data_IF_915102849476
#
_entry.id   IF_915102849476
#
_cell.length_a   1.000
_cell.length_b   1.000
_cell.length_c   1.000
_cell.angle_alpha   90.00
_cell.angle_beta   90.00
_cell.angle_gamma   90.00
#
_symmetry.space_group_name_H-M   'P 1'
#
loop_
_entity.id
_entity.type
_entity.pdbx_description
1 polymer ?
#
# COMPACT_ATOMS: atom_id res chain seq x y z
N UNK A 1 3.35 -0.36 -15.46
CA UNK A 1 2.04 0.10 -15.70
C UNK A 1 0.43 -0.27 -15.28
N UNK A 2 -0.17 -1.17 -15.91
CA UNK A 2 -1.30 -1.91 -15.13
C UNK A 2 -1.42 -1.87 -13.47
N UNK A 3 -0.48 -2.47 -13.29
CA UNK A 3 -0.39 -2.52 -11.78
C UNK A 3 -0.42 -1.27 -11.05
N UNK A 4 0.83 -0.25 -10.97
CA UNK A 4 0.25 0.94 -10.75
C UNK A 4 -1.40 1.29 -11.22
N UNK A 5 -1.57 1.34 -12.12
CA UNK A 5 -2.55 2.04 -12.42
C UNK A 5 -3.90 1.08 -11.50
N UNK A 6 -4.00 0.17 -11.45
CA UNK A 6 -5.40 -0.87 -10.49
C UNK A 6 -4.94 -0.64 -9.26
N UNK A 7 -3.85 -0.40 -8.72
CA UNK A 7 -3.53 0.09 -7.29
C UNK A 7 -3.75 1.24 -6.73
N UNK A 8 -3.87 2.07 -7.78
CA UNK A 8 -4.15 3.89 -7.36
C UNK A 8 -5.45 3.88 -7.62
N UNK A 9 -6.33 3.27 -8.37
CA UNK A 9 -7.62 3.22 -8.55
C UNK A 9 -8.51 2.67 -7.44
N UNK A 10 -8.12 0.82 -6.98
CA UNK A 10 -8.65 0.36 -5.98
C UNK A 10 -8.21 1.40 -4.84
N UNK A 11 -7.45 2.04 -4.28
CA UNK A 11 -6.93 2.69 -3.06
C UNK A 11 -7.79 4.16 -3.14
N UNK A 12 -7.91 4.96 -4.02
CA UNK A 12 -9.08 5.66 -3.99
C UNK A 12 -10.22 5.50 -4.06
N UNK A 13 -11.05 4.33 -4.54
CA UNK A 13 -11.71 4.17 -4.84
C UNK A 13 -12.28 3.32 -2.96
N UNK A 14 -11.81 2.82 -2.30
CA UNK A 14 -11.72 2.06 -1.13
C UNK A 14 -11.38 3.86 -0.16
N UNK A 15 -11.16 4.68 -0.56
CA UNK A 15 -10.45 6.07 0.59
C UNK A 15 -11.92 6.69 0.27
N UNK A 16 -12.41 7.11 -1.02
CA UNK A 16 -14.01 7.88 -1.23
C UNK A 16 -14.82 6.89 -0.13
N UNK A 17 -14.86 5.54 -0.43
CA UNK A 17 -16.18 4.59 0.60
C UNK A 17 -15.73 4.84 2.12
N UNK A 18 -14.71 4.68 2.25
CA UNK A 18 -14.45 5.14 3.92
C UNK A 18 -15.20 6.42 4.37
N UNK A 19 -14.84 7.34 3.21
CA UNK A 19 -15.26 8.50 3.82
C UNK A 19 -16.55 9.00 3.65
N UNK A 20 -16.92 8.24 2.59
CA UNK A 20 -18.92 8.03 2.68
C UNK A 20 -19.24 7.66 3.65
N UNK A 21 -18.52 6.39 4.27
CA UNK A 21 -19.16 5.89 5.19
C UNK A 21 -18.87 6.69 6.76
N UNK A 22 -17.88 7.56 6.74
CA UNK A 22 -17.81 8.70 7.45
C UNK A 22 -18.82 9.92 7.65
N UNK A 23 -19.59 9.68 6.32
CA UNK A 23 -20.76 11.04 6.09
C UNK A 23 -20.59 11.94 5.36
N UNK A 24 -19.12 12.18 4.75
CA UNK A 24 -18.52 13.39 3.68
C UNK A 24 -17.50 12.64 3.31
N UNK A 25 -17.60 12.85 1.73
CA UNK A 25 -16.75 12.89 0.39
C UNK A 25 -15.62 14.04 0.44
N UNK A 26 -14.09 13.71 0.75
CA UNK A 26 -13.75 14.85 0.58
C UNK A 26 -12.54 14.61 -0.53
N UNK A 27 -12.41 15.46 -1.72
CA UNK A 27 -11.11 15.89 -2.79
C UNK A 27 -9.92 15.48 -2.47
N UNK A 28 -9.86 15.93 -1.15
CA UNK A 28 -8.18 15.85 -0.87
C UNK A 28 -7.92 14.08 -0.16
N UNK A 29 -9.12 13.97 0.43
CA UNK A 29 -8.89 12.57 0.94
C UNK A 29 -9.16 11.05 -0.43
N UNK A 30 -9.75 11.93 -1.16
CA UNK A 30 -9.46 10.75 -2.68
C UNK A 30 -8.36 10.71 -3.38
N UNK A 31 -7.68 11.94 -3.17
CA UNK A 31 -6.52 12.27 -4.07
C UNK A 31 -5.21 11.61 -2.72
N UNK A 32 -5.53 11.34 -1.61
CA UNK A 32 -4.48 10.55 -0.70
C UNK A 32 -4.42 9.70 -1.21
N UNK A 33 -5.77 8.90 -1.29
CA UNK A 33 -6.06 7.67 -1.54
C UNK A 33 -5.42 6.81 -2.84
N UNK A 34 -5.41 7.74 -3.38
CA UNK A 34 -4.89 7.53 -5.45
C UNK A 34 -3.41 7.53 -4.68
N UNK A 35 -2.50 8.53 -4.14
CA UNK A 35 -1.11 8.42 -3.81
C UNK A 35 -1.02 7.55 -2.74
N UNK A 36 -1.59 6.78 -1.71
CA UNK A 36 -1.49 5.40 -0.99
C UNK A 36 -1.36 4.40 -1.79
N UNK A 37 -2.49 4.32 -2.66
CA UNK A 37 -2.21 3.15 -3.93
C UNK A 37 -1.15 2.97 -4.49
N UNK A 38 -0.76 4.24 -4.97
CA UNK A 38 0.42 4.53 -6.18
C UNK A 38 1.89 4.08 -4.98
N UNK A 39 1.88 4.49 -3.99
CA UNK A 39 3.31 4.17 -2.96
C UNK A 39 3.23 2.66 -2.90
N UNK A 40 2.03 1.74 -2.10
CA UNK A 40 1.98 0.36 -1.60
C UNK A 40 2.40 0.12 -2.23
N UNK A 41 1.84 0.22 -3.61
CA UNK A 41 2.35 -0.86 -4.96
C UNK A 41 3.82 -0.30 -6.04
N UNK A 42 4.33 0.28 -5.19
CA UNK A 42 5.70 1.01 -5.94
C UNK A 42 6.73 -0.42 -5.75
N UNK A 43 6.77 -0.84 -4.71
CA UNK A 43 7.83 -1.95 -4.36
C UNK A 43 7.38 -3.61 -5.17
N UNK A 44 6.29 -3.69 -5.12
CA UNK A 44 5.79 -5.09 -5.95
C UNK A 44 5.03 -4.98 -7.74
N UNK A 45 5.16 -3.53 -8.28
CA UNK A 45 4.68 -3.33 -9.26
C UNK A 45 5.14 -4.18 -10.52
N UNK A 46 6.18 -4.46 -10.53
CA UNK A 46 6.88 -5.58 -11.86
C UNK A 46 6.88 -6.91 -11.31
N UNK A 47 6.26 -7.06 -10.15
CA UNK A 47 6.72 -8.70 -9.32
C UNK A 47 5.36 -9.20 -9.31
N UNK A 48 3.91 -8.62 -9.26
CA UNK A 48 2.55 -9.25 -9.17
C UNK A 48 1.89 -9.28 -10.18
N UNK A 49 0.83 -10.08 -10.36
CA UNK A 49 -0.52 -10.32 -10.85
C UNK A 49 -1.61 -8.67 -10.56
N UNK A 50 -2.34 -8.49 -11.46
CA UNK A 50 -3.20 -7.11 -11.74
C UNK A 50 -4.09 -7.51 -10.36
N UNK A 51 -4.53 -8.63 -9.97
CA UNK A 51 -5.46 -9.26 -8.80
C UNK A 51 -4.55 -8.48 -7.42
N UNK A 52 -3.12 -9.07 -7.67
CA UNK A 52 -2.61 -8.53 -5.95
C UNK A 52 -2.38 -7.37 -6.37
N UNK A 53 -2.42 -5.99 -7.40
CA UNK A 53 -2.10 -4.97 -6.95
C UNK A 53 -3.69 -4.07 -6.51
N UNK A 54 -4.97 -4.92 -7.29
CA UNK A 54 -6.14 -4.33 -6.31
C UNK A 54 -6.05 -4.70 -5.30
N UNK A 55 -5.82 -6.06 -4.30
CA UNK A 55 -5.96 -6.10 -3.16
C UNK A 55 -4.71 -5.18 -2.13
N UNK A 56 -3.59 -5.29 -3.19
CA UNK A 56 -2.76 -4.14 -2.24
C UNK A 56 -3.08 -2.54 -2.27
N UNK A 57 -3.64 -1.91 -3.11
CA UNK A 57 -4.30 -0.62 -2.96
C UNK A 57 -5.52 -0.35 -1.89
N UNK A 58 -6.23 -1.66 -1.90
CA UNK A 58 -7.28 -1.64 -1.06
C UNK A 58 -6.71 -1.91 0.70
N UNK A 59 -5.40 -2.42 0.52
CA UNK A 59 -4.91 -2.72 1.46
C UNK A 59 -4.27 -1.44 1.94
N UNK A 60 -3.62 -1.13 1.30
CA UNK A 60 -2.73 0.36 1.86
C UNK A 60 -3.66 1.65 2.27
N UNK A 61 -5.03 1.44 1.58
CA UNK A 61 -5.69 2.50 1.83
C UNK A 61 -6.37 2.51 3.28
N UNK A 62 -6.93 1.08 3.27
CA UNK A 62 -7.65 0.80 4.64
C UNK A 62 -6.79 0.95 5.64
N UNK A 63 -4.95 0.48 5.56
CA UNK A 63 -4.48 0.30 6.84
C UNK A 63 -3.85 2.25 7.00
N UNK A 64 -3.56 2.88 6.19
CA UNK A 64 -3.07 4.03 6.31
C UNK A 64 -4.26 4.99 6.78
N UNK A 65 -5.25 4.94 6.32
CA UNK A 65 -7.15 5.53 6.40
C UNK A 65 -6.83 5.67 8.45
N UNK A 66 -6.57 4.30 8.51
CA UNK A 66 -6.58 4.03 9.90
C UNK A 66 -5.51 4.12 10.90
N UNK A 67 -4.16 4.68 9.94
CA UNK A 67 -2.98 5.45 10.64
C UNK A 67 -3.16 7.07 10.77
N UNK A 68 -3.94 7.35 9.92
CA UNK A 68 -4.44 8.89 10.08
C UNK A 68 -5.00 9.29 11.41
N UNK A 69 -6.02 8.37 11.50
CA UNK A 69 -6.64 7.93 12.64
C UNK A 69 -6.59 7.88 13.93
N UNK A 70 -5.64 6.96 14.05
CA UNK A 70 -4.60 6.96 15.33
C UNK A 70 -3.70 8.45 15.57
N UNK A 71 -2.81 8.84 14.51
CA UNK A 71 -2.18 9.74 14.63
C UNK A 71 -3.28 10.80 15.33
N UNK A 72 -3.95 11.06 14.58
CA UNK A 72 -4.73 12.24 15.20
C UNK A 72 -5.25 11.93 16.62
N UNK A 73 -5.89 11.02 16.85
CA UNK A 73 -6.38 10.58 18.38
C UNK A 73 -5.67 10.29 19.63
N UNK A 74 -4.23 10.17 18.79
CA UNK A 74 -3.36 9.70 20.26
C UNK A 74 -1.96 10.05 20.40
N UNK A 75 -1.36 9.95 18.83
CA UNK A 75 0.37 10.60 19.00
C UNK A 75 0.33 11.66 18.94
N UNK A 76 -0.60 12.99 18.03
CA UNK A 76 -0.57 14.28 18.06
C UNK A 76 0.93 15.24 17.88
N UNK A 77 1.59 14.26 16.75
CA UNK A 77 2.23 15.00 15.69
C UNK A 77 2.34 15.42 14.67
N UNK A 78 2.61 16.50 14.50
CA UNK A 78 2.22 17.19 12.76
C UNK A 78 3.12 16.57 11.81
N UNK A 79 2.47 15.84 10.75
CA UNK A 79 3.14 15.11 9.98
C UNK A 79 1.99 16.45 8.67
N UNK A 80 2.97 17.54 8.12
CA UNK A 80 1.96 18.83 7.84
C UNK A 80 1.29 18.60 6.61
N UNK A 81 2.01 17.35 5.98
CA UNK A 81 1.38 17.18 4.52
C UNK A 81 0.85 15.79 4.12
N UNK A 82 0.97 14.94 5.44
CA UNK A 82 0.71 13.43 5.79
C UNK A 82 1.77 12.98 4.76
N UNK A 83 3.09 13.39 4.68
CA UNK A 83 3.97 12.88 4.04
C UNK A 83 4.41 11.44 4.44
N UNK A 84 4.75 11.16 5.65
CA UNK A 84 4.91 10.15 6.60
C UNK A 84 4.25 9.13 6.26
N UNK A 85 2.94 9.50 6.91
CA UNK A 85 1.88 8.84 6.59
C UNK A 85 1.14 8.39 5.24
N UNK A 86 1.31 8.89 4.20
CA UNK A 86 0.64 8.86 2.78
C UNK A 86 1.80 7.54 2.02
N UNK A 87 2.88 8.00 2.29
CA UNK A 87 4.58 7.33 1.71
C UNK A 87 5.15 6.39 2.67
N UNK A 88 5.36 6.86 3.91
CA UNK A 88 6.22 5.94 5.05
C UNK A 88 5.74 4.66 5.13
N UNK A 89 4.06 5.22 5.73
CA UNK A 89 3.53 3.87 6.25
C UNK A 89 2.82 2.86 4.79
N UNK A 90 2.68 3.37 4.02
CA UNK A 90 1.98 3.00 2.66
C UNK A 90 3.45 2.04 2.16
N UNK A 91 4.35 2.57 1.93
CA UNK A 91 6.01 1.70 1.58
C UNK A 91 5.81 0.29 2.64
N UNK A 92 5.83 1.10 3.67
CA UNK A 92 6.01 -0.22 4.86
C UNK A 92 5.22 -1.19 3.92
N UNK A 93 3.73 -0.72 4.32
CA UNK A 93 2.70 -2.09 3.90
C UNK A 93 3.14 -2.52 2.37
N UNK A 94 3.57 -1.75 1.46
CA UNK A 94 3.90 -2.54 -0.27
C UNK A 94 4.99 -3.53 0.23
N UNK A 95 6.26 -3.32 1.02
CA UNK A 95 7.25 -3.71 1.38
C UNK A 95 7.14 -5.31 1.97
N UNK A 96 5.72 -4.98 2.48
CA UNK A 96 5.84 -6.45 3.53
C UNK A 96 5.38 -7.11 3.15
N UNK A 97 3.67 -6.46 1.91
CA UNK A 97 3.31 -7.29 0.46
C UNK A 97 3.99 -7.81 -0.33
N UNK A 98 4.65 -6.88 -1.10
CA UNK A 98 5.91 -7.72 -1.83
C UNK A 98 6.59 -8.84 -1.30
N UNK A 99 6.74 -8.81 -0.30
CA UNK A 99 7.52 -9.64 0.47
C UNK A 99 6.47 -11.60 0.68
N UNK A 100 5.51 -10.87 0.58
CA UNK A 100 3.77 -12.22 0.40
C UNK A 100 4.04 -12.51 -1.26
N UNK A 101 3.34 -11.37 -1.94
CA UNK A 101 3.21 -11.89 -3.24
C UNK A 101 3.75 -11.93 -4.83
N UNK A 102 4.98 -11.61 -4.68
CA UNK A 102 6.09 -11.53 -5.48
C UNK A 102 6.20 -12.98 -6.61
N UNK A 103 6.34 -13.22 -7.46
CA UNK A 103 6.02 -14.06 -8.07
C UNK A 103 6.79 -14.10 -9.57
N UNK A 104 8.31 -15.10 -9.46
CA UNK A 104 8.85 -15.08 -10.55
C UNK A 104 8.51 -15.44 -12.16
N UNK A 105 7.53 -15.97 -12.34
CA UNK A 105 6.68 -15.67 -13.15
C UNK A 105 6.16 -14.97 -14.02
N UNK A 106 6.04 -13.80 -12.95
CA UNK A 106 5.87 -12.71 -13.36
C UNK A 106 6.99 -12.17 -14.06
N UNK A 107 8.25 -11.74 -13.05
CA UNK A 107 9.37 -11.06 -13.63
C UNK A 107 10.62 -12.82 -13.40
N UNK A 108 11.19 -12.78 -13.93
CA UNK A 108 12.38 -13.47 -13.67
C UNK A 108 13.67 -13.29 -13.03
N UNK A 109 13.72 -11.87 -12.94
CA UNK A 109 14.74 -11.07 -11.89
C UNK A 109 14.35 -10.96 -11.13
N UNK A 110 13.18 -11.40 -10.55
CA UNK A 110 12.60 -11.13 -9.21
C UNK A 110 12.57 -12.22 -8.58
N UNK A 111 12.11 -12.77 -7.42
CA UNK A 111 11.81 -13.69 -6.71
C UNK A 111 10.16 -14.26 -5.76
N UNK A 112 10.15 -15.21 -6.08
CA UNK A 112 8.86 -15.97 -5.11
C UNK A 112 8.80 -15.08 -3.99
N UNK A 113 7.72 -14.76 -3.64
CA UNK A 113 7.17 -14.06 -2.14
C UNK A 113 7.09 -15.38 -1.14
N UNK A 114 6.26 -15.48 0.02
CA UNK A 114 6.16 -16.37 0.88
C UNK A 114 5.17 -17.46 0.78
N UNK A 115 4.06 -16.86 -0.47
CA UNK A 115 2.79 -17.27 -0.66
C UNK A 115 3.40 -18.21 -2.06
N UNK A 116 4.81 -18.54 -2.60
CA UNK A 116 4.78 -18.97 -3.78
C UNK A 116 6.38 -19.69 -3.24
N UNK A 117 6.22 -20.29 -2.45
CA UNK A 117 7.39 -21.10 -1.94
C UNK A 117 8.39 -20.67 -1.49
N UNK A 118 8.62 -19.09 -1.30
CA UNK A 118 9.70 -18.77 -0.92
C UNK A 118 9.39 -17.77 0.32
N UNK A 119 9.45 -18.19 1.62
CA UNK A 119 9.27 -17.41 2.90
C UNK A 119 10.43 -16.50 3.46
N UNK A 120 11.53 -17.27 3.26
CA UNK A 120 12.70 -15.78 3.10
C UNK A 120 12.36 -15.20 2.67
N UNK A 121 11.84 -14.63 1.39
CA UNK A 121 11.75 -13.45 0.63
C UNK A 121 10.93 -12.07 1.81
N UNK A 122 9.88 -12.97 2.38
CA UNK A 122 8.98 -11.95 3.80
C UNK A 122 10.29 -11.58 4.56
N UNK A 123 11.15 -12.37 5.01
CA UNK A 123 12.02 -11.93 5.94
C UNK A 123 13.18 -10.74 5.56
N UNK A 124 13.36 -10.83 3.75
CA UNK A 124 13.96 -9.48 3.34
C UNK A 124 13.56 -8.58 3.42
N UNK A 125 12.56 -8.76 2.75
CA UNK A 125 11.70 -7.48 3.38
C UNK A 125 11.42 -6.95 4.18
N UNK A 126 11.12 -7.80 5.30
CA UNK A 126 10.92 -6.98 6.74
C UNK A 126 12.44 -6.58 7.35
N UNK A 127 13.57 -6.93 6.76
CA UNK A 127 14.94 -6.66 7.04
C UNK A 127 14.80 -4.78 6.09
N UNK A 128 14.67 -5.15 5.05
CA UNK A 128 14.69 -3.83 4.36
C UNK A 128 13.65 -2.68 4.69
N UNK A 129 12.39 -2.64 5.41
CA UNK A 129 12.14 -2.07 5.83
C UNK A 129 12.75 -1.11 7.30
N UNK A 130 13.46 -2.08 8.25
CA UNK A 130 14.39 -1.63 9.20
C UNK A 130 15.53 -0.88 9.20
N UNK A 131 15.96 -0.95 7.67
CA UNK A 131 17.38 -0.27 7.52
C UNK A 131 17.15 1.15 6.46
#
# INVERSE_FOLDING_TARGET
MTNTNTAAAAAGLVWILIDAAQGTVSISGACSGIVVGLATVTPAAGYIQPGYALLMGCIGSVIVYGWLKLKARYLHFDDTLDAFSCHGMSGIVGTFCTGLFCQIDINAQGANGAFYGNPVQLWRQIAAILV
#
